data_IF_629234611402
#
_entry.id   IF_629234611402
#
_cell.length_a   1.000
_cell.length_b   1.000
_cell.length_c   1.000
_cell.angle_alpha   90.00
_cell.angle_beta   90.00
_cell.angle_gamma   90.00
#
_symmetry.space_group_name_H-M   'P 1'
#
loop_
_entity.id
_entity.type
_entity.pdbx_description
1 polymer ?
#
# COMPACT_ATOMS: atom_id res chain seq x y z
N UNK A 1 85.60 18.98 -5.07
CA UNK A 1 84.75 19.70 -4.87
C UNK A 1 83.61 19.68 -5.34
N UNK A 2 82.48 20.12 -4.75
CA UNK A 2 81.33 20.18 -5.95
C UNK A 2 80.15 19.06 -6.20
N UNK A 3 79.15 18.40 -5.37
CA UNK A 3 77.83 18.06 -4.21
C UNK A 3 77.40 17.80 -5.53
N UNK A 4 76.12 17.12 -4.82
CA UNK A 4 74.51 16.67 -5.27
C UNK A 4 74.60 15.38 -5.97
N UNK A 5 73.69 14.71 -6.30
CA UNK A 5 72.31 14.65 -5.12
C UNK A 5 71.37 13.39 -4.42
N UNK A 6 71.02 13.06 -3.27
CA UNK A 6 70.29 11.77 -2.72
C UNK A 6 68.96 12.53 -3.13
N UNK A 7 68.45 10.73 -3.96
CA UNK A 7 67.45 10.50 -4.25
C UNK A 7 67.11 10.10 -2.94
N UNK A 8 65.97 10.79 -2.41
CA UNK A 8 64.90 10.12 -1.48
C UNK A 8 63.71 9.77 -2.33
N UNK A 9 63.95 8.44 -2.71
CA UNK A 9 61.98 8.00 -2.99
C UNK A 9 60.94 8.04 -1.85
N UNK A 10 60.24 8.81 -1.99
CA UNK A 10 59.15 9.05 -1.18
C UNK A 10 57.86 8.13 -1.96
N UNK A 11 57.93 6.57 -1.46
CA UNK A 11 56.52 5.66 -1.88
C UNK A 11 55.47 6.04 -0.86
N UNK A 12 54.97 7.20 -1.69
CA UNK A 12 53.34 7.33 -1.27
C UNK A 12 52.71 6.43 -1.14
N UNK A 13 52.18 5.52 -0.02
CA UNK A 13 51.44 4.31 -0.16
C UNK A 13 49.90 5.34 0.06
N UNK A 14 49.21 5.33 -1.32
CA UNK A 14 47.62 6.21 -1.05
C UNK A 14 46.66 4.53 -0.73
N UNK A 15 46.35 4.97 0.22
CA UNK A 15 45.17 3.63 0.98
C UNK A 15 44.03 3.96 -0.21
N UNK A 16 43.73 3.44 -0.87
CA UNK A 16 42.30 3.69 -1.80
C UNK A 16 41.27 3.71 -0.64
N UNK A 17 40.79 4.58 -0.23
CA UNK A 17 40.05 4.67 1.04
C UNK A 17 38.34 4.39 0.43
N UNK A 18 37.75 3.03 0.39
CA UNK A 18 36.71 2.09 -0.59
C UNK A 18 35.84 3.03 0.38
N UNK A 19 35.12 3.57 -0.37
CA UNK A 19 33.82 4.83 0.56
C UNK A 19 32.52 3.61 0.19
N UNK A 20 32.88 2.37 0.75
CA UNK A 20 30.95 1.77 1.23
C UNK A 20 30.22 2.63 1.48
N UNK A 21 28.98 2.46 0.02
CA UNK A 21 27.90 3.86 0.04
C UNK A 21 27.15 2.67 1.75
N UNK A 22 26.90 3.71 2.76
CA UNK A 22 25.80 3.30 3.68
C UNK A 22 24.75 2.74 2.65
N UNK A 23 24.35 1.73 2.63
CA UNK A 23 22.92 1.86 2.51
C UNK A 23 21.90 1.90 3.55
N UNK A 24 21.64 3.14 4.33
CA UNK A 24 20.76 3.73 5.43
C UNK A 24 19.32 3.01 5.01
N UNK A 25 18.82 1.55 5.53
CA UNK A 25 17.96 1.10 5.24
C UNK A 25 17.03 1.85 6.26
N UNK A 26 16.34 2.46 5.85
CA UNK A 26 14.90 3.30 5.93
C UNK A 26 13.59 1.99 6.78
N UNK A 27 13.68 2.50 7.96
CA UNK A 27 12.41 1.57 8.35
C UNK A 27 10.99 1.23 7.47
N UNK A 28 10.50 0.49 7.06
CA UNK A 28 9.67 -0.05 5.97
C UNK A 28 8.54 1.06 6.92
N UNK A 29 7.82 1.77 6.25
CA UNK A 29 6.49 2.37 6.47
C UNK A 29 5.23 1.13 6.73
N UNK A 30 4.31 1.22 7.73
CA UNK A 30 2.98 0.50 7.80
C UNK A 30 3.34 0.31 6.75
N UNK A 31 2.06 -1.10 6.10
CA UNK A 31 1.20 -1.34 4.76
C UNK A 31 0.39 -0.91 5.07
N UNK A 32 -0.35 -0.05 4.09
CA UNK A 32 -1.90 0.92 4.11
C UNK A 32 -3.02 -0.31 3.42
N UNK A 33 -3.54 -0.02 4.22
CA UNK A 33 -5.38 -1.22 4.05
C UNK A 33 -6.35 -0.73 3.62
N UNK A 34 -6.84 -0.49 2.81
CA UNK A 34 -8.16 0.17 2.74
C UNK A 34 -9.09 -1.21 2.32
N UNK A 35 -10.32 -0.92 3.21
CA UNK A 35 -11.34 -1.49 3.06
C UNK A 35 -12.30 -0.61 2.64
N UNK A 36 -13.09 -1.19 1.49
CA UNK A 36 -14.60 -0.49 1.14
C UNK A 36 -15.60 -1.52 1.47
N UNK A 37 -17.25 -0.96 1.57
CA UNK A 37 -17.85 -1.88 1.90
C UNK A 37 -19.07 -0.75 0.83
N UNK A 38 -19.58 -1.72 0.15
CA UNK A 38 -20.94 -1.36 -0.72
C UNK A 38 -22.17 -0.85 0.38
N UNK A 39 -22.87 0.07 -0.73
CA UNK A 39 -24.19 -0.16 -0.50
C UNK A 39 -25.31 -1.92 -0.38
N UNK A 40 -25.93 -1.69 0.45
CA UNK A 40 -26.77 -3.04 -0.10
C UNK A 40 -28.03 -2.61 -0.32
N UNK A 41 -27.92 -3.05 -1.81
CA UNK A 41 -29.14 -2.12 -2.99
C UNK A 41 -30.31 -3.09 -3.29
N UNK A 42 -30.42 -4.07 -2.03
CA UNK A 42 -32.08 -5.14 -2.34
C UNK A 42 -31.55 -6.10 -1.95
N UNK A 43 -30.37 -7.07 -1.35
CA UNK A 43 -30.37 -8.28 -0.42
C UNK A 43 -31.08 -8.23 0.41
N UNK A 44 -31.72 -9.64 0.70
CA UNK A 44 -32.33 -9.78 2.52
C UNK A 44 -31.49 -9.41 3.33
N UNK A 45 -31.95 -9.31 4.23
CA UNK A 45 -30.64 -9.57 5.77
C UNK A 45 -30.82 -10.24 6.05
N UNK A 46 -29.31 -10.69 6.60
CA UNK A 46 -28.47 -11.67 6.67
C UNK A 46 -28.00 -12.48 5.98
N UNK A 47 -28.45 -11.82 4.31
CA UNK A 47 -27.96 -12.71 3.45
C UNK A 47 -26.14 -11.86 2.93
N UNK A 48 -26.17 -10.76 2.87
CA UNK A 48 -24.91 -10.00 2.29
C UNK A 48 -24.81 -8.91 3.12
N UNK A 49 -23.58 -8.67 3.87
CA UNK A 49 -23.61 -7.90 5.04
C UNK A 49 -21.92 -7.27 5.28
N UNK A 50 -22.24 -6.38 3.97
CA UNK A 50 -21.04 -5.67 3.55
C UNK A 50 -20.47 -4.95 4.44
N UNK A 51 -21.01 -4.06 5.26
CA UNK A 51 -20.34 -3.48 6.23
C UNK A 51 -19.98 -3.74 7.85
N UNK A 52 -21.06 -5.21 7.96
CA UNK A 52 -20.58 -6.16 8.85
C UNK A 52 -19.24 -6.62 8.96
N UNK A 53 -18.63 -6.88 7.50
CA UNK A 53 -17.48 -7.97 7.52
C UNK A 53 -16.60 -7.25 7.47
N UNK A 54 -16.57 -5.97 6.47
CA UNK A 54 -15.30 -4.86 6.94
C UNK A 54 -15.68 -4.15 8.41
N UNK A 55 -16.34 -4.01 9.07
CA UNK A 55 -15.99 -3.61 10.68
C UNK A 55 -15.24 -4.71 11.21
N UNK A 56 -16.32 -6.35 11.02
CA UNK A 56 -14.74 -7.66 11.30
C UNK A 56 -13.70 -7.36 11.02
N UNK A 57 -13.61 -7.37 9.67
CA UNK A 57 -12.00 -7.08 9.17
C UNK A 57 -11.17 -6.45 9.72
N UNK A 58 -11.35 -5.07 10.10
CA UNK A 58 -10.82 -4.16 10.29
C UNK A 58 -10.34 -4.15 12.00
N UNK A 59 -11.66 -4.46 12.59
CA UNK A 59 -11.23 -5.06 14.48
C UNK A 59 -10.24 -5.92 14.10
N UNK A 60 -10.45 -7.11 13.67
CA UNK A 60 -9.30 -8.18 13.76
C UNK A 60 -7.67 -7.84 13.30
N UNK A 61 -8.03 -7.16 12.13
CA UNK A 61 -6.37 -6.28 11.59
C UNK A 61 -5.94 -5.66 12.59
N UNK A 62 -6.75 -4.68 13.23
CA UNK A 62 -6.26 -3.74 14.23
C UNK A 62 -5.90 -4.34 15.63
N UNK A 63 -6.24 -5.87 16.29
CA UNK A 63 -6.00 -6.27 17.24
C UNK A 63 -4.85 -7.30 16.96
N UNK A 64 -4.61 -7.60 15.82
CA UNK A 64 -3.81 -8.43 15.80
C UNK A 64 -2.47 -8.13 15.94
N UNK A 65 -2.48 -9.05 17.63
CA UNK A 65 -0.66 -8.78 17.97
C UNK A 65 0.84 -8.64 17.32
N UNK A 66 0.53 -9.81 15.87
CA UNK A 66 1.26 -9.46 15.05
C UNK A 66 1.16 -8.68 14.03
N UNK A 67 0.47 -7.68 13.88
CA UNK A 67 0.05 -6.56 13.08
C UNK A 67 0.77 -5.11 13.42
N UNK A 68 0.30 -4.76 14.64
CA UNK A 68 0.17 -3.33 15.29
C UNK A 68 1.18 -2.63 14.83
N UNK A 69 2.00 -3.03 14.51
CA UNK A 69 3.02 -1.95 13.64
C UNK A 69 3.45 -2.36 12.74
N UNK A 70 2.70 -3.47 11.53
CA UNK A 70 2.97 -3.91 10.79
C UNK A 70 2.14 -2.85 9.48
N UNK A 71 0.57 -2.72 9.67
CA UNK A 71 -0.55 -2.48 8.99
C UNK A 71 -1.18 -0.95 9.77
N UNK A 72 -1.29 -0.60 8.76
CA UNK A 72 -2.67 0.48 9.01
C UNK A 72 -3.65 0.30 8.11
N UNK A 73 -4.57 0.43 8.70
CA UNK A 73 -6.20 -0.37 8.05
C UNK A 73 -6.99 0.90 7.96
N UNK A 74 -8.00 1.79 6.91
CA UNK A 74 -8.89 1.96 7.01
C UNK A 74 -9.99 1.09 6.36
N UNK A 75 -10.97 2.05 6.84
CA UNK A 75 -12.64 1.65 6.29
C UNK A 75 -13.74 2.53 5.71
N UNK A 76 -13.94 2.58 4.76
CA UNK A 76 -14.67 3.42 4.02
C UNK A 76 -16.27 2.33 3.63
N UNK A 77 -17.62 2.91 3.96
CA UNK A 77 -18.71 2.32 4.06
C UNK A 77 -19.91 3.35 2.92
N UNK A 78 -20.98 3.06 2.60
CA UNK A 78 -21.73 2.77 2.03
C UNK A 78 -21.53 3.27 0.32
N UNK A 79 -19.98 2.04 0.24
CA UNK A 79 -19.89 2.25 -1.84
C UNK A 79 -18.01 3.25 -1.42
N UNK A 80 -17.93 3.58 -2.74
CA UNK A 80 -16.87 4.28 -2.70
C UNK A 80 -16.79 5.48 -1.65
N UNK A 81 -14.96 5.51 -1.40
CA UNK A 81 -14.57 6.49 -0.93
C UNK A 81 -14.95 7.83 -0.74
N UNK A 82 -15.58 8.42 0.11
CA UNK A 82 -15.67 10.11 -0.39
C UNK A 82 -14.68 11.04 -0.97
N UNK A 83 -13.41 10.73 -0.64
CA UNK A 83 -12.08 11.04 -0.74
C UNK A 83 -11.58 10.13 -1.60
N UNK A 84 -11.57 9.97 -2.72
CA UNK A 84 -10.76 8.83 -3.58
C UNK A 84 -9.19 8.80 -3.44
N UNK A 85 -8.80 9.81 -3.07
CA UNK A 85 -7.20 10.09 -2.98
C UNK A 85 -6.53 9.03 -2.23
N UNK A 86 -7.57 8.68 -0.96
CA UNK A 86 -7.08 7.39 -0.04
C UNK A 86 -6.35 6.31 -0.29
N UNK A 87 -7.23 5.72 -2.00
CA UNK A 87 -6.51 4.83 -2.41
C UNK A 87 -5.02 5.09 -3.29
N UNK A 88 -4.95 6.56 -3.28
CA UNK A 88 -3.46 6.48 -4.38
C UNK A 88 -1.88 6.12 -3.91
N UNK A 89 -1.63 6.26 -2.01
CA UNK A 89 -1.10 5.23 -1.13
C UNK A 89 -1.57 3.77 -0.75
N UNK A 90 -2.47 3.66 -0.83
CA UNK A 90 -2.74 2.35 -0.37
C UNK A 90 -1.99 1.18 -1.19
N UNK A 91 -1.65 -0.07 -0.01
CA UNK A 91 -0.64 -1.22 -0.46
C UNK A 91 -1.94 -2.42 -0.84
N UNK A 92 -2.75 -2.61 0.07
CA UNK A 92 -4.08 -3.22 -0.64
C UNK A 92 -5.46 -2.51 -0.44
N UNK A 93 -5.93 -3.00 -1.56
CA UNK A 93 -7.67 -2.30 -1.56
C UNK A 93 -8.50 -3.49 -1.70
N UNK A 94 -9.22 -3.74 -0.59
CA UNK A 94 -10.93 -4.92 -0.47
C UNK A 94 -11.65 -3.98 -0.50
N UNK A 95 -12.36 -5.13 -1.51
CA UNK A 95 -13.55 -4.20 -1.90
C UNK A 95 -14.66 -5.53 -1.63
N UNK A 96 -15.64 -5.55 -0.77
CA UNK A 96 -16.58 -5.95 -0.91
C UNK A 96 -18.33 -5.16 -0.58
N UNK A 97 -18.75 -5.77 -1.98
CA UNK A 97 -19.81 -4.87 -2.66
C UNK A 97 -21.19 -5.90 -3.09
N UNK A 98 -21.83 -5.51 -3.52
CA UNK A 98 -22.88 -5.81 -4.61
C UNK A 98 -22.23 -6.14 -6.25
N UNK A 99 -22.67 -6.99 -6.73
CA UNK A 99 -22.34 -7.82 -8.04
C UNK A 99 -23.22 -7.11 -8.68
N UNK A 100 -22.96 -7.50 -10.34
CA UNK A 100 -23.70 -6.77 -11.27
C UNK A 100 -24.96 -7.72 -12.06
N UNK A 101 -25.40 -9.05 -11.17
CA UNK A 101 -26.48 -9.35 -11.42
C UNK A 101 -28.03 -8.55 -11.66
N UNK A 102 -28.18 -7.92 -11.01
CA UNK A 102 -29.18 -6.57 -11.02
C UNK A 102 -28.89 -5.59 -11.96
N UNK A 103 -28.21 -4.66 -11.56
CA UNK A 103 -27.66 -3.40 -12.49
C UNK A 103 -26.18 -3.50 -12.38
N UNK A 104 -25.71 -2.93 -13.36
CA UNK A 104 -24.65 -3.09 -13.74
C UNK A 104 -23.41 -1.95 -12.61
N UNK A 105 -24.24 -0.66 -12.56
CA UNK A 105 -23.75 0.50 -11.43
C UNK A 105 -23.93 -0.28 -10.32
N UNK A 106 -24.33 -1.14 -9.84
CA UNK A 106 -24.51 -1.73 -8.37
C UNK A 106 -23.03 -2.13 -7.64
N UNK A 107 -22.49 -2.44 -8.59
CA UNK A 107 -21.12 -2.72 -7.91
C UNK A 107 -20.09 -1.46 -8.54
N UNK A 108 -19.33 -1.09 -7.27
CA UNK A 108 -18.85 0.43 -7.25
C UNK A 108 -17.84 0.30 -8.44
N UNK A 109 -17.31 -0.50 -8.92
CA UNK A 109 -16.11 -0.10 -10.20
C UNK A 109 -16.83 0.17 -11.43
N UNK A 110 -17.94 -0.21 -11.69
CA UNK A 110 -18.42 0.26 -13.11
C UNK A 110 -19.02 1.74 -12.90
N UNK A 111 -18.78 2.69 -11.51
CA UNK A 111 -19.47 3.70 -11.50
C UNK A 111 -18.19 4.76 -12.20
N UNK A 112 -18.64 5.87 -12.96
CA UNK A 112 -17.76 6.62 -13.23
C UNK A 112 -16.48 6.35 -13.64
N UNK A 113 -15.23 6.82 -13.08
CA UNK A 113 -13.90 6.90 -13.61
C UNK A 113 -13.47 5.43 -12.76
N UNK A 114 -13.78 4.70 -11.48
CA UNK A 114 -13.31 4.11 -10.38
C UNK A 114 -12.19 2.95 -10.66
N UNK A 115 -12.73 2.51 -11.70
CA UNK A 115 -12.14 1.12 -13.10
C UNK A 115 -10.64 1.81 -13.11
N UNK A 116 -10.67 3.04 -13.42
CA UNK A 116 -8.93 3.73 -13.79
C UNK A 116 -8.10 4.12 -12.53
N UNK A 117 -8.81 4.11 -11.69
CA UNK A 117 -8.42 4.44 -10.22
C UNK A 117 -7.69 3.06 -9.68
N UNK A 118 -8.51 2.20 -9.97
CA UNK A 118 -7.70 0.49 -9.42
C UNK A 118 -6.90 0.04 -10.18
N UNK A 119 -7.49 0.39 -11.54
CA UNK A 119 -6.27 0.12 -12.67
C UNK A 119 -5.08 0.28 -12.17
N UNK A 120 -4.69 1.82 -11.95
CA UNK A 120 -3.52 2.72 -11.66
C UNK A 120 -3.06 2.34 -10.33
N UNK A 121 -3.72 1.68 -9.28
CA UNK A 121 -3.51 1.26 -8.32
C UNK A 121 -2.46 -0.18 -7.89
N UNK A 122 -3.64 -0.67 -9.29
CA UNK A 122 -3.16 -2.29 -9.41
C UNK A 122 -1.69 -2.24 -10.04
N UNK A 123 -1.63 -1.31 -11.39
CA UNK A 123 -0.46 -0.92 -11.87
C UNK A 123 1.39 -0.40 -11.31
N UNK A 124 0.58 0.33 -9.67
CA UNK A 124 1.73 0.71 -9.14
C UNK A 124 2.71 -0.81 -7.87
N UNK A 125 1.51 -1.78 -7.98
CA UNK A 125 1.44 -2.76 -7.49
C UNK A 125 1.29 -3.28 -6.29
N UNK A 126 -0.11 -2.37 -5.87
CA UNK A 126 -1.54 -2.83 -4.89
C UNK A 126 -2.04 -3.81 -5.46
N UNK A 127 -2.18 -4.52 -3.98
CA UNK A 127 -3.10 -5.55 -4.38
C UNK A 127 -4.59 -5.33 -4.11
N UNK A 128 -5.49 -6.05 -4.64
CA UNK A 128 -6.63 -5.97 -4.99
C UNK A 128 -7.44 -7.32 -4.39
N UNK A 129 -8.58 -7.39 -3.54
CA UNK A 129 -9.25 -8.24 -2.76
C UNK A 129 -10.56 -8.05 -3.25
N UNK A 130 -11.56 -8.92 -3.41
CA UNK A 130 -12.82 -9.29 -3.98
C UNK A 130 -13.27 -9.92 -2.90
N UNK A 131 -14.44 -9.65 -2.07
CA UNK A 131 -15.67 -10.84 -1.43
C UNK A 131 -16.84 -10.27 -1.39
#
# INVERSE_FOLDING_TARGET
MSRCKLFLLWISFALPFCLCPFVDFAAERPKKIVLVAGPITGHPKEAHEYEKNVILLKHLLDTSPDLQSEVRVEAHFKGWPDDPSTLDDADTIFLTSDGTDREEKNHPLYVGNHWQVIERQMKRGCGLVFF
#
